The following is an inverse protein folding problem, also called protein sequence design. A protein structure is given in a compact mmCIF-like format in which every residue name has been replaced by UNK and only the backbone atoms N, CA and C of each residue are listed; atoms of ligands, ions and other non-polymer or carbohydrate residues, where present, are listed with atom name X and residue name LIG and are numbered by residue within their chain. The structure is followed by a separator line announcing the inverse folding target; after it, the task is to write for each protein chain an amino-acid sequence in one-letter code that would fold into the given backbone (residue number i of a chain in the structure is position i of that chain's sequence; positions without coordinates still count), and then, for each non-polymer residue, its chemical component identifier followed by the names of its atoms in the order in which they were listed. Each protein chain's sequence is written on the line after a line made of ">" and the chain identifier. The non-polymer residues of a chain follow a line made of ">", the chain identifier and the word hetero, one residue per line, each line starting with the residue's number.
data_IF_224615879718
#
_entry.id   IF_224615879718
#
_cell.length_a   1.000
_cell.length_b   1.000
_cell.length_c   1.000
_cell.angle_alpha   90.00
_cell.angle_beta   90.00
_cell.angle_gamma   90.00
#
_symmetry.space_group_name_H-M   'P 1'
#
loop_
_entity.id
_entity.type
_entity.pdbx_description
1 polymer ?
#
# COMPACT_ATOMS: atom_id res chain seq x y z
N UNK A 1 3.19 7.06 4.01
CA UNK A 1 1.87 7.67 3.69
C UNK A 1 0.95 6.64 4.04
N UNK A 2 0.98 5.43 3.94
CA UNK A 2 -0.04 4.40 4.29
C UNK A 2 0.05 3.77 5.67
N UNK A 3 1.41 3.92 6.49
CA UNK A 3 1.49 3.95 7.67
C UNK A 3 0.96 4.76 8.62
N UNK A 4 1.38 6.56 8.40
CA UNK A 4 0.16 6.86 9.22
C UNK A 4 -1.32 7.41 8.92
N UNK A 5 -1.90 6.75 7.58
CA UNK A 5 -3.08 6.15 7.68
C UNK A 5 -3.81 5.74 8.47
N UNK A 6 -3.82 4.11 8.33
CA UNK A 6 -3.69 3.22 9.31
C UNK A 6 -3.66 3.23 11.04
N UNK A 7 -2.36 4.05 11.33
CA UNK A 7 -2.18 5.01 12.66
C UNK A 7 -3.26 5.71 13.09
N UNK A 8 -3.99 6.70 12.03
CA UNK A 8 -5.05 7.66 12.32
C UNK A 8 -6.22 6.60 12.39
N UNK A 9 -6.53 5.95 11.72
CA UNK A 9 -7.50 5.03 11.94
C UNK A 9 -7.46 3.96 12.72
N UNK A 10 -6.63 3.94 13.01
CA UNK A 10 -6.13 2.83 14.28
C UNK A 10 -6.73 3.79 15.76
N UNK A 11 -6.30 5.01 15.82
CA UNK A 11 -6.79 5.95 16.62
C UNK A 11 -8.06 6.75 16.83
N UNK A 12 -8.79 6.58 15.67
CA UNK A 12 -9.93 7.18 15.82
C UNK A 12 -11.21 6.09 16.39
N UNK A 13 -10.79 4.50 15.43
CA UNK A 13 -11.23 3.69 16.02
C UNK A 13 -11.28 3.06 17.62
N UNK A 14 -10.07 2.93 18.43
CA UNK A 14 -10.14 2.40 19.33
C UNK A 14 -9.25 3.40 20.67
N UNK A 15 -9.92 4.92 20.00
CA UNK A 15 -10.12 6.52 21.05
C UNK A 15 -10.01 5.72 22.65
N UNK A 16 -10.99 4.96 23.04
CA UNK A 16 -11.70 4.93 24.07
C UNK A 16 -10.76 3.39 24.87
N UNK A 17 -10.39 2.69 23.92
CA UNK A 17 -9.24 1.06 24.56
C UNK A 17 -8.25 1.44 24.75
N UNK A 18 -7.26 2.07 25.06
CA UNK A 18 -6.06 2.45 25.36
C UNK A 18 -4.98 1.50 25.19
N UNK A 19 -5.24 0.24 25.35
CA UNK A 19 -4.27 -0.82 25.80
C UNK A 19 -4.82 -1.93 23.87
N UNK A 20 -6.22 -1.85 23.55
CA UNK A 20 -6.47 -1.93 22.25
C UNK A 20 -5.69 -1.30 20.95
N UNK A 21 -5.18 0.26 21.65
CA UNK A 21 -4.88 0.99 20.38
C UNK A 21 -3.21 0.98 20.59
N UNK A 22 -2.61 0.55 21.38
CA UNK A 22 -1.10 0.31 21.50
C UNK A 22 -0.99 -1.13 20.78
N UNK A 23 -1.71 -2.03 21.01
CA UNK A 23 -1.77 -3.39 20.38
C UNK A 23 -1.72 -3.13 18.78
N UNK A 24 -2.47 -2.20 18.28
CA UNK A 24 -2.97 -2.30 16.44
C UNK A 24 -2.16 -1.30 16.55
N UNK A 25 -1.69 -0.42 17.19
CA UNK A 25 -0.41 0.38 16.12
C UNK A 25 1.23 -0.42 16.71
N UNK A 26 1.36 -1.04 17.26
CA UNK A 26 2.68 -2.19 17.22
C UNK A 26 2.09 -2.90 15.45
N UNK A 27 0.92 -3.81 16.09
CA UNK A 27 1.18 -4.55 15.22
C UNK A 27 1.04 -3.84 13.35
N UNK A 28 0.68 -2.89 13.19
CA UNK A 28 0.62 -1.95 12.19
C UNK A 28 2.12 -1.47 11.62
N UNK A 29 2.63 -1.44 12.67
CA UNK A 29 4.64 -1.16 12.74
C UNK A 29 5.22 -2.01 11.82
N UNK A 30 5.03 -3.29 12.89
CA UNK A 30 5.58 -4.69 12.33
C UNK A 30 5.41 -4.75 11.39
N UNK A 31 4.08 -5.11 11.17
CA UNK A 31 3.41 -5.47 9.76
C UNK A 31 4.20 -4.35 8.31
N UNK A 32 3.95 -3.34 8.51
CA UNK A 32 4.41 -2.60 7.42
C UNK A 32 6.01 -2.83 7.50
N UNK A 33 6.91 -2.71 8.36
CA UNK A 33 8.35 -2.85 8.14
C UNK A 33 8.68 -4.57 7.65
N UNK A 34 7.76 -5.36 8.27
CA UNK A 34 8.11 -6.28 7.00
C UNK A 34 7.20 -6.47 5.70
N UNK A 35 6.85 -5.91 5.67
CA UNK A 35 5.92 -5.67 4.11
C UNK A 35 7.12 -4.61 3.11
N UNK A 36 8.19 -3.84 3.37
CA UNK A 36 8.38 -2.69 3.29
C UNK A 36 9.98 -3.48 3.17
N UNK A 37 10.64 -4.51 3.64
CA UNK A 37 11.66 -5.58 3.46
C UNK A 37 11.41 -6.11 2.65
N UNK A 38 10.10 -7.29 2.18
CA UNK A 38 9.80 -7.76 0.71
C UNK A 38 9.85 -7.11 0.21
N UNK A 39 9.23 -5.89 -0.15
CA UNK A 39 9.01 -5.01 -1.62
C UNK A 39 10.38 -4.60 -1.79
N UNK A 40 11.41 -4.08 -1.15
CA UNK A 40 12.19 -3.89 -1.35
C UNK A 40 13.59 -4.48 -2.14
N UNK A 41 13.02 -6.33 -1.44
CA UNK A 41 13.78 -7.21 -1.94
C UNK A 41 13.44 -7.88 -3.49
N UNK A 42 11.88 -8.04 -3.47
CA UNK A 42 11.21 -7.67 -5.15
C UNK A 42 11.60 -7.02 -6.39
N UNK A 43 11.83 -5.25 -5.46
CA UNK A 43 12.12 -4.39 -6.52
C UNK A 43 13.77 -4.87 -7.09
N UNK A 44 14.42 -5.32 -6.23
CA UNK A 44 15.97 -5.44 -6.89
C UNK A 44 16.24 -6.99 -6.99
N UNK A 45 15.40 -7.96 -7.35
CA UNK A 45 14.63 -9.14 -8.32
C UNK A 45 14.44 -8.39 -9.48
N UNK A 46 13.66 -7.64 -9.33
CA UNK A 46 13.20 -7.42 -10.76
C UNK A 46 13.80 -6.36 -11.58
N UNK A 47 14.98 -5.55 -11.05
CA UNK A 47 16.44 -4.91 -11.55
C UNK A 47 17.41 -5.91 -12.12
N UNK A 48 17.70 -6.85 -11.41
CA UNK A 48 18.45 -8.21 -11.41
C UNK A 48 18.09 -8.72 -13.10
N UNK A 49 16.34 -9.00 -13.09
CA UNK A 49 15.51 -9.60 -14.12
C UNK A 49 16.03 -8.69 -14.94
N UNK A 50 15.98 -7.35 -15.63
CA UNK A 50 16.10 -6.33 -16.62
C UNK A 50 17.29 -6.48 -16.66
N UNK A 51 18.50 -6.88 -16.18
CA UNK A 51 19.77 -7.25 -16.69
C UNK A 51 20.12 -8.16 -18.09
N UNK A 52 19.22 -8.97 -17.68
CA UNK A 52 18.92 -10.18 -18.72
C UNK A 52 18.75 -10.05 -20.48
N UNK A 53 18.60 -8.56 -20.68
CA UNK A 53 18.43 -7.94 -21.83
C UNK A 53 17.67 -8.92 -23.01
N UNK A 54 16.33 -8.97 -22.23
CA UNK A 54 15.15 -9.58 -22.79
C UNK A 54 13.76 -8.35 -23.31
N UNK A 55 13.31 -8.57 -24.86
CA UNK A 55 12.28 -8.01 -24.86
C UNK A 55 11.87 -8.98 -26.04
N UNK A 56 10.12 -9.18 -26.05
CA UNK A 56 9.19 -9.36 -27.20
C UNK A 56 9.34 -8.83 -28.21
N UNK A 57 9.60 -9.61 -29.95
CA UNK A 57 9.59 -9.10 -30.89
C UNK A 57 8.84 -8.03 -31.45
N UNK A 58 7.37 -8.04 -31.13
CA UNK A 58 6.27 -7.68 -31.32
C UNK A 58 6.89 -5.99 -30.64
N UNK A 59 6.72 -6.13 -29.61
CA UNK A 59 7.10 -4.78 -28.89
C UNK A 59 8.15 -3.86 -29.01
N UNK A 60 9.01 -4.92 -28.99
CA UNK A 60 10.59 -4.40 -29.87
C UNK A 60 10.64 -3.45 -31.44
N UNK A 61 9.50 -4.49 -31.82
CA UNK A 61 9.33 -3.77 -33.59
C UNK A 61 8.63 -2.48 -33.33
N UNK A 62 7.51 -2.66 -32.26
CA UNK A 62 6.60 -1.41 -32.39
C UNK A 62 7.58 -0.01 -31.77
N UNK A 63 8.29 -0.08 -30.76
CA UNK A 63 8.84 0.66 -30.18
C UNK A 63 10.00 1.23 -31.35
N UNK A 64 10.88 0.32 -32.30
CA UNK A 64 11.79 0.89 -33.34
C UNK A 64 10.98 1.19 -34.69
N UNK A 65 9.81 1.16 -34.80
CA UNK A 65 8.64 1.52 -35.78
C UNK A 65 8.79 2.92 -35.07
N UNK A 66 8.21 3.36 -34.12
CA UNK A 66 7.57 4.60 -33.89
C UNK A 66 8.94 5.74 -33.54
N UNK A 67 10.39 4.90 -33.23
CA UNK A 67 11.74 5.41 -32.99
C UNK A 67 11.60 6.24 -34.07
N UNK A 68 11.93 5.36 -35.44
CA UNK A 68 11.93 5.74 -37.15
C UNK A 68 10.87 6.68 -37.31
N UNK A 69 9.51 6.87 -37.14
CA UNK A 69 8.83 7.78 -37.91
C UNK A 69 9.28 8.85 -36.43
N UNK A 70 9.76 9.29 -35.55
CA UNK A 70 10.22 10.40 -34.84
C UNK A 70 11.16 10.61 -35.73
N UNK A 71 12.19 10.15 -35.69
CA UNK A 71 13.42 10.53 -36.73
C UNK A 71 13.06 11.13 -38.60
N UNK A 72 12.33 10.52 -39.02
CA UNK A 72 11.95 10.90 -40.07
C UNK A 72 11.21 12.36 -40.37
N UNK A 73 10.39 12.20 -38.93
CA UNK A 73 9.53 14.17 -39.18
C UNK A 73 10.48 14.85 -38.23
N UNK A 74 11.86 14.87 -37.68
CA UNK A 74 12.87 15.87 -38.01
C UNK A 74 13.63 16.17 -38.57
N UNK A 75 13.87 15.89 -39.61
CA UNK A 75 14.10 16.49 -41.09
C UNK A 75 15.33 15.62 -41.41
N UNK A 76 15.89 14.56 -40.76
CA UNK A 76 17.19 14.24 -41.78
C UNK A 76 16.75 12.58 -42.86
N UNK A 77 16.87 12.97 -43.62
CA UNK A 77 16.94 12.16 -44.84
C UNK A 77 18.51 11.79 -44.90
N UNK A 78 18.71 10.94 -44.30
CA UNK A 78 20.34 9.97 -44.81
C UNK A 78 20.29 8.95 -45.65
N UNK A 79 20.64 9.42 -46.94
CA UNK A 79 19.94 8.23 -48.10
C UNK A 79 20.72 6.75 -48.21
N UNK A 80 20.38 5.48 -47.99
CA UNK A 80 20.80 4.69 -48.24
C UNK A 80 22.61 4.47 -49.02
N UNK A 81 23.62 4.13 -47.55
CA UNK A 81 24.62 3.77 -47.88
C UNK A 81 24.99 2.56 -46.90
N UNK A 82 25.25 1.23 -47.55
CA UNK A 82 25.46 0.26 -47.03
C UNK A 82 25.65 0.15 -45.81
N UNK A 83 25.20 0.08 -44.68
CA UNK A 83 25.38 0.81 -43.60
C UNK A 83 25.72 -1.03 -42.70
N UNK A 84 26.81 -0.56 -42.47
CA UNK A 84 27.87 -0.97 -41.40
C UNK A 84 26.51 -1.78 -40.33
N UNK A 85 26.38 -3.07 -40.29
CA UNK A 85 24.97 -3.46 -38.74
C UNK A 85 25.98 -2.73 -37.91
N UNK A 86 27.07 -1.92 -37.58
CA UNK A 86 27.54 -1.27 -36.58
C UNK A 86 26.57 0.00 -35.97
N UNK A 87 26.05 0.87 -37.22
CA UNK A 87 25.95 2.03 -37.18
C UNK A 87 23.86 1.55 -36.76
N UNK A 88 23.59 0.78 -36.46
CA UNK A 88 22.19 0.44 -35.92
C UNK A 88 22.10 0.18 -34.52
N UNK A 89 23.41 -0.42 -33.68
CA UNK A 89 23.23 -0.75 -32.34
C UNK A 89 22.78 -0.02 -31.66
N UNK A 90 23.05 1.72 -31.70
CA UNK A 90 22.82 3.11 -30.88
C UNK A 90 21.12 2.98 -30.97
N UNK A 91 20.57 2.74 -31.65
CA UNK A 91 18.96 2.98 -31.93
C UNK A 91 18.25 1.52 -31.59
N UNK A 92 18.85 0.26 -31.67
CA UNK A 92 18.07 -0.45 -31.10
C UNK A 92 18.33 -0.56 -29.30
N UNK A 93 19.74 -0.24 -28.70
CA UNK A 93 19.57 -0.19 -27.69
C UNK A 93 18.98 0.66 -27.41
N UNK A 94 18.92 2.20 -27.68
CA UNK A 94 17.58 3.06 -27.46
C UNK A 94 16.02 2.51 -27.29
N UNK A 95 15.86 2.24 -28.35
CA UNK A 95 14.69 1.32 -28.06
C UNK A 95 14.35 0.45 -26.74
N UNK A 96 15.46 -0.50 -26.52
CA UNK A 96 15.60 -1.37 -25.11
C UNK A 96 15.02 -0.59 -24.35
N UNK A 97 16.51 0.28 -23.95
CA UNK A 97 15.78 0.55 -23.07
C UNK A 97 14.63 1.70 -22.55
N UNK A 98 13.89 2.22 -23.44
CA UNK A 98 12.51 2.97 -23.98
C UNK A 98 11.72 1.68 -23.27
N UNK A 99 11.66 0.48 -23.51
CA UNK A 99 11.17 -0.42 -23.24
C UNK A 99 11.34 -0.67 -21.51
N UNK A 100 12.07 -0.83 -21.12
CA UNK A 100 12.48 -0.77 -19.74
C UNK A 100 12.37 0.22 -18.89
N UNK A 101 12.41 1.36 -19.11
CA UNK A 101 11.76 2.61 -18.74
C UNK A 101 10.10 2.22 -18.33
N UNK A 102 9.17 2.44 -19.83
CA UNK A 102 8.45 1.78 -19.14
C UNK A 102 7.90 0.84 -18.60
N UNK A 103 8.22 -0.40 -18.75
CA UNK A 103 8.26 -1.46 -17.82
C UNK A 103 8.56 -1.32 -16.65
N UNK A 104 9.86 -0.62 -15.74
CA UNK A 104 9.23 -0.17 -14.94
C UNK A 104 8.59 0.77 -14.12
N UNK A 105 8.29 2.06 -14.98
CA UNK A 105 7.27 2.97 -14.04
C UNK A 105 6.08 2.21 -14.37
N UNK A 106 5.17 1.03 -14.60
CA UNK A 106 4.32 0.30 -14.52
C UNK A 106 4.67 -0.12 -12.84
N UNK A 107 5.78 -1.08 -13.07
CA UNK A 107 5.69 -2.30 -12.62
C UNK A 107 6.31 -2.43 -10.97
N UNK A 108 7.36 -1.01 -10.50
CA UNK A 108 7.74 -1.12 -9.35
C UNK A 108 6.73 0.05 -8.51
N UNK A 109 5.75 1.09 -9.01
CA UNK A 109 4.79 1.63 -8.22
C UNK A 109 3.57 0.24 -8.07
N UNK A 110 3.27 -0.36 -8.87
CA UNK A 110 2.19 -1.47 -8.91
C UNK A 110 2.65 -2.23 -7.63
N UNK A 111 3.81 -2.82 -7.53
CA UNK A 111 4.55 -3.54 -6.68
C UNK A 111 4.63 -2.88 -5.04
N UNK A 112 4.83 -1.65 -5.37
CA UNK A 112 4.69 -1.10 -3.70
C UNK A 112 3.28 -0.73 -3.47
N UNK A 113 2.59 -0.66 -4.34
CA UNK A 113 0.82 -0.18 -3.84
C UNK A 113 0.35 -1.96 -3.08
N UNK A 114 0.61 -2.69 -4.00
CA UNK A 114 0.50 -4.20 -3.52
C UNK A 114 0.87 -4.36 -2.23
N UNK A 115 2.10 -4.37 -2.20
CA UNK A 115 2.51 -5.11 -0.45
C UNK A 115 2.71 -3.85 0.36
N UNK A 116 2.70 -2.88 0.19
CA UNK A 116 2.40 -1.57 1.06
C UNK A 116 1.44 -1.32 1.74
N UNK A 117 0.15 -1.03 0.92
CA UNK A 117 -0.79 -1.46 0.89
C UNK A 117 -1.98 -2.34 0.95
N UNK A 118 -2.10 -3.27 -0.16
CA UNK A 118 -3.13 -4.21 -0.50
C UNK A 118 -3.06 -5.02 0.43
N UNK A 119 -1.34 -6.02 0.78
CA UNK A 119 -0.89 -6.78 1.61
C UNK A 119 -0.99 -6.46 2.90
N UNK A 120 -0.32 -5.31 3.03
CA UNK A 120 -0.27 -4.75 4.74
C UNK A 120 -2.07 -4.82 5.19
N UNK A 121 -2.67 -4.44 4.52
CA UNK A 121 -4.08 -3.95 4.61
C UNK A 121 -4.75 -5.45 5.07
N UNK A 122 -4.68 -6.42 4.49
CA UNK A 122 -4.92 -7.90 4.34
C UNK A 122 -3.89 -8.19 6.09
N UNK A 123 -3.25 -8.18 6.01
CA UNK A 123 -2.74 -9.13 7.52
C UNK A 123 -2.88 -8.39 8.35
N UNK A 124 -2.79 -6.64 8.47
CA UNK A 124 -3.58 -6.28 9.45
C UNK A 124 -4.89 -6.40 10.25
N UNK A 125 -5.95 -6.78 8.84
CA UNK A 125 -6.91 -7.09 9.49
C UNK A 125 -6.97 -8.58 9.90
N UNK A 126 -6.30 -9.45 9.30
CA UNK A 126 -6.40 -11.02 10.30
C UNK A 126 -5.66 -11.09 11.86
N UNK A 127 -4.51 -10.19 11.72
CA UNK A 127 -3.72 -10.09 12.91
C UNK A 127 -4.54 -9.57 14.13
N UNK A 128 -5.31 -8.29 13.57
CA UNK A 128 -6.53 -7.72 14.54
C UNK A 128 -7.95 -8.74 14.66
N UNK A 129 -8.53 -9.82 14.02
CA UNK A 129 -8.71 -10.33 14.43
C UNK A 129 -8.47 -11.45 15.21
N UNK A 130 -7.23 -11.64 15.11
CA UNK A 130 -6.68 -13.26 15.92
C UNK A 130 -6.43 -12.28 17.30
N UNK A 131 -6.62 -11.46 17.44
CA UNK A 131 -7.13 -10.96 18.84
C UNK A 131 -8.18 -11.41 19.73
N UNK A 132 -9.21 -11.60 19.11
CA UNK A 132 -10.26 -12.18 19.63
C UNK A 132 -10.49 -13.39 20.27
N UNK A 133 -8.81 -14.58 19.57
CA UNK A 133 -9.16 -15.85 20.11
C UNK A 133 -7.75 -15.81 21.52
N UNK A 134 -7.32 -14.57 21.73
CA UNK A 134 -6.33 -14.45 22.73
C UNK A 134 -6.98 -14.61 24.42
N UNK A 135 -6.63 -15.30 25.54
CA UNK A 135 -6.71 -14.93 26.85
C UNK A 135 -7.06 -13.72 27.17
N UNK A 136 -6.62 -12.80 26.14
CA UNK A 136 -6.63 -11.52 27.42
C UNK A 136 -7.31 -10.48 27.09
N UNK A 137 -8.49 -11.14 26.19
CA UNK A 137 -9.16 -10.22 25.70
C UNK A 137 -9.46 -9.50 26.31
N UNK A 138 -10.35 -9.60 27.62
CA UNK A 138 -10.74 -8.46 28.69
C UNK A 138 -9.85 -7.48 29.11
N UNK A 139 -8.44 -7.82 29.20
CA UNK A 139 -7.20 -6.97 29.12
C UNK A 139 -7.21 -5.97 28.08
N UNK A 140 -7.28 -6.07 26.70
CA UNK A 140 -7.10 -5.55 25.36
C UNK A 140 -8.50 -4.52 25.65
N UNK A 141 -10.06 -5.03 25.79
CA UNK A 141 -11.08 -4.02 25.57
C UNK A 141 -10.95 -3.16 27.13
N UNK A 142 -10.10 -3.56 28.14
CA UNK A 142 -10.35 -1.97 29.25
C UNK A 142 -10.26 -0.89 28.62
N UNK A 143 -11.37 0.04 29.12
CA UNK A 143 -11.54 0.90 28.72
C UNK A 143 -11.04 2.13 29.58
N UNK A 144 -10.32 3.35 29.02
CA UNK A 144 -9.95 4.25 29.66
C UNK A 144 -10.27 5.26 31.37
N UNK A 145 -10.43 4.84 32.24
CA UNK A 145 -10.63 5.01 33.45
C UNK A 145 -11.53 6.10 34.01
N UNK A 146 -11.21 7.23 32.66
CA UNK A 146 -12.39 8.56 32.89
C UNK A 146 -13.39 8.38 32.34
N UNK A 147 -13.07 7.82 31.47
CA UNK A 147 -14.28 7.18 30.22
C UNK A 147 -14.77 6.03 30.89
N UNK A 148 -14.97 5.58 31.40
CA UNK A 148 -15.06 4.43 32.18
C UNK A 148 -16.61 5.05 33.38
N UNK A 149 -15.38 5.76 34.19
CA UNK A 149 -16.38 6.28 35.28
C UNK A 149 -17.15 7.85 34.88
N UNK A 150 -17.05 8.09 33.84
CA UNK A 150 -17.75 9.72 33.22
C UNK A 150 -19.09 8.03 32.22
N UNK A 151 -19.18 7.53 31.70
CA UNK A 151 -20.32 6.56 31.17
C UNK A 151 -21.07 5.96 32.62
N UNK A 152 -20.18 5.59 33.42
CA UNK A 152 -21.24 5.20 34.51
C UNK A 152 -21.80 6.09 35.36
N UNK A 153 -20.77 7.27 35.71
CA UNK A 153 -22.36 8.43 36.18
C UNK A 153 -23.28 8.94 34.97
N UNK A 154 -23.19 9.32 33.78
CA UNK A 154 -24.09 9.43 32.68
C UNK A 154 -25.42 7.96 33.13
N UNK A 155 -24.82 6.73 33.09
CA UNK A 155 -25.87 6.08 33.09
C UNK A 155 -26.62 5.71 34.13
N UNK A 156 -26.14 6.25 35.37
CA UNK A 156 -26.92 6.18 36.98
C UNK A 156 -27.76 7.18 37.22
N UNK A 157 -27.34 8.70 35.86
CA UNK A 157 -28.55 9.44 36.06
C UNK A 157 -29.68 9.48 34.52
N UNK A 158 -29.45 8.48 33.66
CA UNK A 158 -30.54 8.30 33.27
C UNK A 158 -31.33 7.20 33.43
N UNK A 159 -30.98 6.42 34.48
CA UNK A 159 -31.56 5.17 34.96
C UNK A 159 -32.33 6.11 36.05
N UNK A 160 -32.08 7.21 36.48
CA UNK A 160 -33.19 7.93 37.60
C UNK A 160 -33.69 9.01 37.05
N UNK A 161 -33.77 9.23 36.00
CA UNK A 161 -34.35 10.12 34.94
C UNK A 161 -35.87 9.09 34.21
N UNK A 162 -35.62 7.94 33.87
CA UNK A 162 -36.35 6.53 33.61
C UNK A 162 -37.28 6.55 34.72
N UNK A 163 -36.90 5.86 35.93
CA UNK A 163 -37.49 5.73 36.92
C UNK A 163 -38.39 7.19 37.67
N UNK A 164 -37.79 8.03 37.62
CA UNK A 164 -38.46 9.04 37.37
C UNK A 164 -40.07 9.69 36.63
N UNK A 165 -39.79 9.19 35.61
CA UNK A 165 -40.99 9.39 34.44
C UNK A 165 -41.54 8.07 34.55
N UNK A 166 -41.42 7.04 34.68
CA UNK A 166 -42.44 5.90 35.08
C UNK A 166 -43.30 6.53 36.06
N UNK A 167 -42.68 7.10 36.96
CA UNK A 167 -43.55 7.68 38.27
C UNK A 167 -44.30 8.47 38.02
N UNK A 168 -44.60 9.46 37.40
CA UNK A 168 -44.77 10.15 36.40
C UNK A 168 -45.85 9.60 35.57
N UNK A 169 -45.28 8.94 34.91
CA UNK A 169 -46.50 8.06 33.82
C UNK A 169 -47.55 7.21 34.83
N UNK A 170 -47.14 7.13 35.82
CA UNK A 170 -48.02 5.64 36.42
C UNK A 170 -49.24 6.15 37.56
N UNK A 171 -48.97 7.98 37.32
CA UNK A 171 -50.18 8.91 38.01
C UNK A 171 -51.48 9.16 37.00
#
# INVERSE_FOLDING_TARGET
>A
MVQKQFDHLSRESFKNYPYLHLVSKKNIETIQEKQSNIVKERIVEQFEMEMQVYTQDEIFNKVMLEAKSHILEEGEIAEDKEQDTRSKYPGLLKAYYEIVVQRLADQVPMMICYFILKQSAKIVCSEMLDLLHRDDTDNILQEDSEIGQYRAKLQAQADRLILANDKISSL
#
